data_IF_898454501214
#
_entry.id   IF_898454501214
#
_cell.length_a   1.000
_cell.length_b   1.000
_cell.length_c   1.000
_cell.angle_alpha   90.00
_cell.angle_beta   90.00
_cell.angle_gamma   90.00
#
_symmetry.space_group_name_H-M   'P 1'
#
loop_
_entity.id
_entity.type
_entity.pdbx_description
1 polymer ?
#
# COMPACT_ATOMS: atom_id res chain seq x y z
N UNK A 1 37.50 -4.24 -24.50
CA UNK A 1 37.34 -3.30 -23.64
C UNK A 1 36.17 -3.16 -22.85
N UNK A 2 36.26 -3.59 -21.86
CA UNK A 2 34.94 -3.69 -20.63
C UNK A 2 34.44 -2.36 -20.02
N UNK A 3 33.05 -1.95 -20.74
CA UNK A 3 32.63 -0.48 -20.01
C UNK A 3 31.29 -1.06 -19.38
N UNK A 4 32.30 -1.68 -17.75
CA UNK A 4 31.17 -1.67 -17.07
C UNK A 4 30.65 -0.52 -16.12
N UNK A 5 29.74 0.16 -16.87
CA UNK A 5 28.78 1.63 -16.50
C UNK A 5 28.62 1.41 -15.26
N UNK A 6 29.29 1.75 -14.33
CA UNK A 6 28.76 2.21 -13.09
C UNK A 6 27.37 2.97 -12.57
N UNK A 7 26.56 2.55 -12.43
CA UNK A 7 25.28 3.19 -12.68
C UNK A 7 24.95 3.58 -11.21
N UNK A 8 26.05 4.45 -10.67
CA UNK A 8 25.39 5.59 -9.77
C UNK A 8 24.10 6.76 -9.87
N UNK A 9 23.79 6.89 -9.92
CA UNK A 9 22.41 7.89 -9.88
C UNK A 9 22.55 8.71 -8.65
N UNK A 10 23.50 9.68 -9.07
CA UNK A 10 23.91 10.71 -8.05
C UNK A 10 22.33 11.65 -8.21
N UNK A 11 21.87 12.40 -6.72
CA UNK A 11 20.98 13.05 -6.25
C UNK A 11 20.78 13.90 -7.08
N UNK A 12 21.23 14.61 -7.89
CA UNK A 12 21.12 15.97 -9.23
C UNK A 12 20.22 15.30 -10.42
N UNK A 13 20.56 14.07 -10.45
CA UNK A 13 20.02 13.17 -12.29
C UNK A 13 18.15 13.48 -11.60
N UNK A 14 17.96 12.60 -10.64
CA UNK A 14 16.43 12.71 -10.58
C UNK A 14 15.61 14.03 -10.50
N UNK A 15 16.49 15.65 -9.69
CA UNK A 15 15.67 16.88 -10.07
C UNK A 15 15.57 17.00 -11.34
N UNK A 16 16.46 16.97 -12.26
CA UNK A 16 16.43 17.13 -13.59
C UNK A 16 15.74 16.15 -14.52
N UNK A 17 15.37 14.71 -14.11
CA UNK A 17 14.36 14.12 -15.08
C UNK A 17 13.28 14.21 -14.68
N UNK A 18 12.69 14.59 -13.23
CA UNK A 18 11.21 15.25 -12.83
C UNK A 18 11.43 17.13 -13.60
N UNK A 19 12.46 17.72 -13.98
CA UNK A 19 12.48 18.69 -14.42
C UNK A 19 12.17 18.84 -16.08
N UNK A 20 12.17 17.69 -17.08
CA UNK A 20 12.09 17.31 -18.19
C UNK A 20 10.37 17.28 -18.78
N UNK A 21 10.30 17.43 -19.90
CA UNK A 21 9.20 16.87 -20.10
C UNK A 21 9.10 15.78 -20.74
N UNK A 22 7.44 15.01 -20.85
CA UNK A 22 7.73 13.38 -20.96
C UNK A 22 8.87 13.46 -22.48
N UNK A 23 8.57 13.37 -23.40
CA UNK A 23 9.21 13.28 -24.78
C UNK A 23 10.81 13.76 -24.37
N UNK A 24 10.94 14.76 -24.17
CA UNK A 24 12.85 14.80 -23.25
C UNK A 24 13.11 13.77 -22.38
N UNK A 25 12.34 13.14 -21.71
CA UNK A 25 12.72 12.01 -21.24
C UNK A 25 12.80 10.49 -22.02
N UNK A 26 12.04 10.86 -22.63
CA UNK A 26 11.72 9.48 -23.71
C UNK A 26 13.96 9.63 -24.34
N UNK A 27 13.91 10.82 -24.83
CA UNK A 27 14.62 10.84 -25.90
C UNK A 27 16.25 10.74 -24.57
N UNK A 28 16.33 11.02 -23.55
CA UNK A 28 17.46 10.91 -22.71
C UNK A 28 17.53 9.48 -21.84
N UNK A 29 16.07 8.93 -22.15
CA UNK A 29 16.29 7.39 -21.90
C UNK A 29 16.93 6.03 -22.61
N UNK A 30 16.58 6.88 -23.99
CA UNK A 30 16.96 5.90 -25.12
C UNK A 30 18.40 6.55 -25.79
N UNK A 31 19.41 7.65 -25.17
CA UNK A 31 20.36 7.70 -25.02
C UNK A 31 21.20 7.28 -23.89
N UNK A 32 20.71 6.89 -22.82
CA UNK A 32 20.90 6.35 -21.63
C UNK A 32 21.12 4.61 -21.75
N UNK A 33 20.49 3.65 -22.38
CA UNK A 33 20.08 2.42 -21.94
C UNK A 33 20.03 2.14 -23.79
N UNK A 34 20.40 2.93 -24.95
CA UNK A 34 20.18 2.72 -25.78
C UNK A 34 18.48 2.26 -26.65
N UNK A 35 18.76 2.05 -27.59
CA UNK A 35 17.42 1.93 -28.75
C UNK A 35 17.12 0.70 -28.63
N UNK A 36 15.65 0.05 -28.50
CA UNK A 36 14.88 -1.32 -29.05
C UNK A 36 15.45 -1.17 -30.11
N UNK A 37 15.48 -2.47 -30.47
CA UNK A 37 15.36 -2.65 -32.09
C UNK A 37 14.38 -3.65 -32.73
N UNK A 38 13.58 -4.28 -32.03
CA UNK A 38 12.13 -5.40 -32.06
C UNK A 38 11.43 -4.78 -31.64
N UNK A 39 9.91 -4.88 -32.25
CA UNK A 39 8.62 -4.78 -31.87
C UNK A 39 8.65 -5.37 -30.11
N UNK A 40 7.91 -5.17 -29.43
CA UNK A 40 7.55 -5.69 -27.92
C UNK A 40 6.62 -7.15 -28.24
N UNK A 41 5.56 -6.96 -29.20
CA UNK A 41 4.81 -8.71 -29.55
C UNK A 41 5.10 -8.40 -30.86
N UNK A 42 4.35 -9.34 -31.75
CA UNK A 42 4.29 -10.29 -32.51
C UNK A 42 2.58 -10.72 -32.63
N UNK A 43 1.84 -10.52 -33.73
CA UNK A 43 0.45 -10.91 -33.96
C UNK A 43 0.08 -12.51 -34.93
N UNK A 44 0.04 -13.04 -34.26
CA UNK A 44 -0.27 -13.90 -35.42
C UNK A 44 -1.18 -13.52 -36.54
N UNK A 45 -1.52 -13.19 -38.03
CA UNK A 45 -2.72 -13.53 -38.87
C UNK A 45 -3.75 -13.95 -38.94
N UNK A 46 -3.33 -15.36 -38.33
CA UNK A 46 -4.60 -16.38 -38.59
C UNK A 46 -5.55 -16.81 -37.20
N UNK A 47 -4.94 -16.33 -36.32
CA UNK A 47 -5.27 -16.70 -34.59
C UNK A 47 -5.41 -15.39 -33.80
N UNK A 48 -5.42 -13.89 -34.19
CA UNK A 48 -4.99 -13.38 -33.57
C UNK A 48 -4.80 -13.25 -32.35
N UNK A 49 -3.30 -14.17 -32.48
CA UNK A 49 -2.20 -14.37 -31.13
C UNK A 49 -1.08 -13.70 -30.63
N UNK A 50 -0.93 -12.96 -30.04
CA UNK A 50 -0.19 -11.94 -29.38
C UNK A 50 1.29 -12.75 -28.96
N UNK A 51 2.27 -13.23 -29.09
CA UNK A 51 3.51 -13.24 -28.77
C UNK A 51 4.03 -12.63 -28.25
N UNK A 52 4.76 -12.37 -27.10
CA UNK A 52 5.22 -11.30 -26.30
C UNK A 52 6.84 -11.68 -26.95
N UNK A 53 7.97 -10.28 -27.57
CA UNK A 53 9.39 -10.79 -27.54
C UNK A 53 9.88 -10.91 -26.52
N UNK A 54 10.52 -11.73 -25.86
CA UNK A 54 11.17 -11.95 -24.86
C UNK A 54 13.07 -11.85 -24.51
N UNK A 55 13.13 -11.74 -25.74
CA UNK A 55 14.28 -11.46 -26.64
C UNK A 55 15.07 -9.80 -26.52
N UNK A 56 14.01 -8.93 -25.95
CA UNK A 56 14.11 -7.70 -26.16
C UNK A 56 13.89 -7.57 -24.56
N UNK A 57 13.50 -8.36 -23.54
CA UNK A 57 13.31 -8.15 -22.03
C UNK A 57 14.95 -8.19 -21.23
N UNK A 58 15.04 -6.89 -20.54
CA UNK A 58 15.89 -6.99 -19.86
C UNK A 58 16.06 -6.94 -18.23
N UNK A 59 14.60 -7.66 -17.72
CA UNK A 59 14.34 -7.85 -16.28
C UNK A 59 15.52 -8.44 -15.96
N UNK A 60 16.56 -9.43 -16.41
CA UNK A 60 17.68 -9.41 -15.78
C UNK A 60 18.79 -8.40 -15.35
N UNK A 61 18.70 -7.43 -15.73
CA UNK A 61 19.37 -6.13 -15.81
C UNK A 61 18.77 -5.55 -14.95
N UNK A 62 18.07 -5.10 -15.17
CA UNK A 62 16.83 -4.64 -13.77
C UNK A 62 15.96 -3.73 -14.17
N UNK A 63 16.27 -4.16 -15.96
CA UNK A 63 15.19 -2.89 -16.31
C UNK A 63 13.65 -2.88 -17.04
N UNK A 64 13.40 -2.43 -16.83
CA UNK A 64 11.71 -2.46 -17.71
C UNK A 64 11.14 -2.14 -19.21
N UNK A 65 10.31 -2.31 -20.16
CA UNK A 65 10.30 -1.63 -20.84
C UNK A 65 8.95 -0.40 -20.78
N UNK A 66 9.19 0.60 -21.11
CA UNK A 66 8.10 1.27 -21.29
C UNK A 66 7.79 1.56 -22.65
N UNK A 67 6.21 1.72 -22.66
CA UNK A 67 5.67 1.70 -24.13
C UNK A 67 5.50 3.37 -24.24
N UNK A 68 6.36 4.07 -25.18
CA UNK A 68 6.11 5.83 -25.53
C UNK A 68 4.79 6.02 -25.54
N UNK A 69 3.88 5.34 -26.41
CA UNK A 69 2.65 5.59 -26.29
C UNK A 69 1.85 5.71 -25.35
N UNK A 70 2.26 4.96 -23.94
CA UNK A 70 1.17 5.23 -22.86
C UNK A 70 1.04 6.51 -22.58
N UNK A 71 1.38 7.16 -22.95
CA UNK A 71 1.58 8.80 -23.15
C UNK A 71 -0.39 9.34 -23.35
N UNK A 72 -0.44 8.87 -24.72
CA UNK A 72 -2.03 8.47 -25.07
C UNK A 72 -3.21 7.36 -24.63
N UNK A 73 -2.40 6.22 -24.99
CA UNK A 73 -3.11 5.22 -24.20
C UNK A 73 -2.88 4.12 -23.29
N UNK A 74 -3.59 4.02 -22.19
CA UNK A 74 -2.89 3.59 -21.36
C UNK A 74 -2.51 1.72 -21.41
N UNK A 75 -1.93 0.82 -20.35
CA UNK A 75 -2.21 -0.58 -20.75
C UNK A 75 -1.62 -1.05 -22.26
N UNK A 76 -0.82 -0.27 -22.80
CA UNK A 76 -0.60 -1.07 -24.04
C UNK A 76 0.28 -2.63 -24.08
N UNK A 77 0.63 -2.96 -23.01
CA UNK A 77 1.37 -3.96 -22.94
C UNK A 77 0.07 -5.40 -21.98
N UNK A 78 -1.32 -5.19 -22.77
CA UNK A 78 -2.71 -5.57 -22.45
C UNK A 78 -2.52 -6.51 -24.07
N UNK A 79 -3.00 -7.74 -24.13
CA UNK A 79 -3.44 -8.20 -25.30
C UNK A 79 -4.45 -7.69 -26.24
N UNK A 80 -5.33 -7.15 -25.35
CA UNK A 80 -6.71 -6.36 -26.22
C UNK A 80 -6.04 -4.86 -26.87
N UNK A 81 -5.23 -4.27 -25.91
CA UNK A 81 -4.51 -3.12 -26.98
C UNK A 81 -3.54 -3.30 -27.74
N UNK A 82 -2.80 -4.63 -27.38
CA UNK A 82 -1.78 -5.08 -28.46
C UNK A 82 -2.42 -5.32 -29.53
N UNK A 83 -3.51 -5.75 -29.72
CA UNK A 83 -4.63 -6.26 -31.37
C UNK A 83 -5.03 -5.04 -31.30
N UNK A 84 -5.47 -4.13 -30.61
CA UNK A 84 -6.24 -3.04 -31.25
C UNK A 84 -5.23 -1.83 -31.48
N UNK A 85 -3.67 -1.67 -31.39
CA UNK A 85 -2.47 -0.56 -31.49
C UNK A 85 -1.58 -1.71 -31.66
N UNK A 86 -1.51 -2.21 -32.99
CA UNK A 86 0.14 -2.97 -32.93
C UNK A 86 0.50 -2.29 -33.52
N UNK A 87 0.99 -1.20 -34.11
CA UNK A 87 2.14 -0.06 -34.50
C UNK A 87 2.51 0.94 -33.35
N UNK A 88 1.99 0.57 -32.03
CA UNK A 88 2.26 0.96 -30.91
C UNK A 88 3.25 -0.10 -30.37
N UNK A 89 3.09 -1.21 -30.51
CA UNK A 89 4.15 -2.34 -30.09
C UNK A 89 6.11 -2.09 -31.04
N UNK A 90 5.77 -1.27 -32.23
CA UNK A 90 6.99 -1.05 -32.59
C UNK A 90 8.40 -0.55 -32.02
N UNK A 91 9.64 -1.32 -32.30
CA UNK A 91 10.74 -0.77 -31.37
C UNK A 91 10.60 0.90 -31.32
N UNK A 92 10.12 1.49 -32.07
CA UNK A 92 10.45 3.06 -32.15
C UNK A 92 9.53 3.65 -30.97
N UNK A 93 8.31 2.97 -30.44
CA UNK A 93 7.62 3.40 -29.33
C UNK A 93 8.10 2.65 -27.97
N UNK A 94 9.09 1.92 -27.96
CA UNK A 94 9.73 1.59 -26.62
C UNK A 94 10.92 2.14 -25.93
N UNK A 95 10.76 2.10 -24.76
CA UNK A 95 12.12 2.98 -24.27
C UNK A 95 12.45 1.65 -22.54
N UNK A 96 13.97 2.01 -22.65
CA UNK A 96 14.50 0.84 -21.44
C UNK A 96 14.34 2.45 -20.11
N UNK A 97 13.82 1.57 -19.07
CA UNK A 97 13.97 2.39 -17.78
C UNK A 97 13.87 1.19 -16.26
N UNK A 98 14.82 1.87 -15.60
CA UNK A 98 14.97 0.90 -14.49
C UNK A 98 13.33 1.42 -13.55
N UNK A 99 13.51 1.13 -12.19
CA UNK A 99 11.80 1.34 -11.74
C UNK A 99 11.47 2.94 -10.97
N UNK A 100 12.07 3.48 -10.85
CA UNK A 100 12.29 4.99 -10.32
C UNK A 100 11.78 5.68 -11.79
N UNK A 101 12.65 5.65 -13.01
CA UNK A 101 12.76 6.32 -14.15
C UNK A 101 11.23 5.70 -14.77
N UNK A 102 10.85 5.12 -14.41
CA UNK A 102 9.56 4.07 -14.76
C UNK A 102 8.34 4.90 -14.22
N UNK A 103 8.95 5.35 -12.89
CA UNK A 103 7.35 5.79 -12.00
C UNK A 103 7.81 6.96 -12.29
N UNK A 104 8.82 7.91 -12.76
CA UNK A 104 8.72 9.48 -13.46
C UNK A 104 7.75 9.26 -14.70
N UNK A 105 7.93 8.44 -15.58
CA UNK A 105 7.07 8.27 -16.87
C UNK A 105 5.92 8.55 -16.23
N UNK A 106 5.10 7.68 -15.66
CA UNK A 106 4.01 7.94 -15.51
C UNK A 106 3.58 9.33 -14.32
N UNK A 107 4.32 9.58 -13.77
CA UNK A 107 4.03 11.21 -13.28
C UNK A 107 4.01 12.16 -14.16
N UNK A 108 4.99 12.24 -15.16
CA UNK A 108 5.04 12.85 -16.30
C UNK A 108 3.53 12.71 -17.30
N UNK A 109 3.08 10.98 -17.43
CA UNK A 109 1.79 11.13 -17.77
C UNK A 109 0.55 11.86 -17.09
N UNK A 110 0.60 11.50 -15.75
CA UNK A 110 -0.78 11.76 -15.13
C UNK A 110 -0.61 13.50 -15.20
N UNK A 111 0.51 14.23 -15.26
CA UNK A 111 1.22 15.49 -14.66
C UNK A 111 0.45 16.25 -16.34
N UNK A 112 0.64 15.76 -17.36
CA UNK A 112 0.71 16.25 -18.50
C UNK A 112 -0.57 15.69 -19.40
N UNK A 113 -1.23 14.99 -19.09
CA UNK A 113 -2.78 14.32 -19.40
C UNK A 113 -3.64 13.97 -18.87
N UNK A 114 -4.59 13.43 -19.51
CA UNK A 114 -5.74 12.66 -18.61
C UNK A 114 -5.71 11.39 -18.97
N UNK A 115 -5.19 10.66 -19.69
CA UNK A 115 -4.73 9.21 -19.52
C UNK A 115 -4.43 8.58 -18.53
N UNK A 116 -5.09 7.45 -18.03
CA UNK A 116 -5.31 6.82 -16.79
C UNK A 116 -4.11 6.06 -16.75
N UNK A 117 -3.07 6.10 -15.64
CA UNK A 117 -2.04 5.80 -14.66
C UNK A 117 -2.18 4.25 -13.68
N UNK A 118 -2.72 3.74 -14.32
CA UNK A 118 -3.48 2.55 -13.07
C UNK A 118 -2.18 2.01 -12.69
N UNK A 119 -1.50 1.54 -13.38
CA UNK A 119 -0.14 1.11 -13.28
C UNK A 119 0.87 1.75 -12.32
N UNK A 120 0.97 2.62 -12.19
CA UNK A 120 1.55 3.40 -11.26
C UNK A 120 1.02 2.94 -9.72
N UNK A 121 0.14 3.17 -9.53
CA UNK A 121 -0.47 2.88 -8.04
C UNK A 121 -0.79 1.41 -7.95
N UNK A 122 -1.14 0.65 -8.79
CA UNK A 122 -1.15 -0.79 -8.60
C UNK A 122 0.37 -1.65 -8.48
N UNK A 123 1.13 -1.08 -9.51
CA UNK A 123 1.75 -1.84 -9.98
C UNK A 123 3.55 -1.25 -8.98
N UNK A 124 4.03 -0.04 -9.40
CA UNK A 124 5.10 0.63 -9.47
C UNK A 124 5.56 1.07 -8.01
N UNK A 125 4.41 1.99 -7.42
CA UNK A 125 4.87 2.69 -6.10
C UNK A 125 4.65 1.24 -5.28
N UNK A 126 3.39 0.51 -5.53
CA UNK A 126 3.82 -1.31 -4.58
C UNK A 126 4.65 -1.40 -4.33
N UNK A 127 5.66 -1.90 -5.80
CA UNK A 127 6.81 -2.59 -6.00
C UNK A 127 8.23 -1.60 -5.05
N UNK A 128 8.03 -0.69 -5.12
CA UNK A 128 9.14 0.40 -4.76
C UNK A 128 8.93 0.12 -3.24
N UNK A 129 7.38 0.63 -2.32
CA UNK A 129 7.37 0.61 -1.16
C UNK A 129 7.49 -0.56 -0.43
N UNK A 130 7.71 -1.90 -1.39
CA UNK A 130 7.80 -3.55 -1.28
C UNK A 130 9.34 -3.43 -0.45
N UNK A 131 9.78 -2.83 -1.55
CA UNK A 131 11.25 -2.66 -1.50
C UNK A 131 11.99 -1.92 -0.04
N UNK A 132 11.62 -0.55 -0.24
CA UNK A 132 11.99 -0.09 0.86
C UNK A 132 11.62 -0.12 2.27
N UNK A 133 10.23 -0.97 2.19
CA UNK A 133 10.01 -1.93 3.90
C UNK A 133 11.01 -3.00 3.96
N UNK A 134 12.01 -2.94 3.05
CA UNK A 134 12.82 -4.14 3.56
C UNK A 134 12.38 -5.69 2.78
N UNK A 135 11.97 -5.93 2.32
CA UNK A 135 11.20 -7.33 1.68
C UNK A 135 12.67 -7.53 0.85
N UNK A 136 12.65 -9.04 0.99
CA UNK A 136 14.08 -9.93 0.10
C UNK A 136 13.77 -10.25 -0.63
N UNK A 137 13.98 -9.68 -2.12
CA UNK A 137 13.63 -10.31 -3.59
C UNK A 137 14.74 -11.60 -3.87
N UNK A 138 15.56 -11.98 -2.75
CA UNK A 138 16.48 -13.09 -3.44
C UNK A 138 16.19 -14.00 -3.91
N UNK A 139 16.62 -14.58 -4.72
CA UNK A 139 15.90 -16.40 -5.60
C UNK A 139 14.80 -15.65 -6.80
N UNK A 140 14.47 -14.12 -6.78
CA UNK A 140 13.65 -13.96 -7.34
C UNK A 140 13.89 -13.04 -8.50
N UNK A 141 12.96 -13.05 -9.91
CA UNK A 141 13.33 -12.10 -10.89
C UNK A 141 13.49 -10.95 -10.26
N UNK A 142 13.20 -10.58 -9.25
CA UNK A 142 13.12 -9.08 -8.76
C UNK A 142 14.07 -8.29 -7.66
N UNK A 143 14.94 -9.22 -7.86
CA UNK A 143 16.60 -9.10 -6.84
C UNK A 143 17.22 -8.24 -7.68
N UNK A 144 17.25 -8.00 -9.11
CA UNK A 144 18.14 -7.06 -9.80
C UNK A 144 17.19 -5.86 -10.09
N UNK A 145 16.26 -5.90 -9.89
CA UNK A 145 15.36 -4.17 -9.87
C UNK A 145 15.30 -3.77 -8.58
N UNK A 146 15.85 -4.53 -7.38
CA UNK A 146 15.40 -3.95 -6.11
C UNK A 146 17.20 -3.13 -5.99
N UNK A 147 17.93 -4.81 -6.42
CA UNK A 147 19.38 -4.05 -5.77
C UNK A 147 19.57 -2.46 -6.55
N UNK A 148 18.85 -2.46 -7.76
CA UNK A 148 19.50 -0.76 -8.41
C UNK A 148 18.48 0.26 -7.71
N UNK A 149 17.72 0.19 -7.63
CA UNK A 149 16.56 1.21 -6.99
C UNK A 149 16.69 1.07 -5.02
N UNK A 150 16.97 0.32 -4.24
CA UNK A 150 17.62 0.24 -3.35
C UNK A 150 18.35 1.27 -2.45
N UNK A 151 18.99 1.94 -3.23
CA UNK A 151 20.13 3.33 -2.91
C UNK A 151 19.24 4.39 -3.05
N UNK A 152 18.01 4.58 -3.60
CA UNK A 152 17.42 5.40 -4.33
C UNK A 152 16.39 6.01 -3.94
N UNK A 153 16.23 5.37 -2.18
CA UNK A 153 15.00 6.39 -1.41
C UNK A 153 14.14 7.42 -1.53
N UNK A 154 15.88 8.12 -0.97
CA UNK A 154 15.11 10.19 -1.02
C UNK A 154 14.80 10.23 -2.64
N UNK A 155 15.29 9.75 -3.41
CA UNK A 155 14.97 10.36 -4.95
C UNK A 155 13.41 9.65 -4.94
N UNK A 156 13.04 8.72 -4.64
CA UNK A 156 11.64 7.94 -4.87
C UNK A 156 10.63 8.80 -3.62
N UNK A 157 11.37 9.68 -2.79
CA UNK A 157 10.34 10.30 -1.79
C UNK A 157 10.19 11.56 -2.83
N UNK A 158 11.28 12.34 -3.87
CA UNK A 158 11.33 13.51 -4.34
C UNK A 158 9.67 12.82 -5.22
N UNK A 159 10.56 12.05 -5.93
CA UNK A 159 9.23 11.27 -6.86
C UNK A 159 7.50 12.09 -6.54
N UNK A 160 7.05 11.19 -5.46
CA UNK A 160 6.38 10.79 -4.84
C UNK A 160 5.73 12.52 -4.70
N UNK A 161 6.58 13.29 -3.96
CA UNK A 161 6.21 14.51 -3.69
C UNK A 161 5.80 15.91 -4.38
N UNK A 162 6.29 15.19 -6.02
CA UNK A 162 6.23 16.08 -7.60
C UNK A 162 4.84 15.80 -8.27
N UNK A 163 4.32 14.22 -7.26
CA UNK A 163 2.62 13.84 -7.54
C UNK A 163 1.46 15.31 -7.30
N UNK A 164 1.75 15.83 -6.14
CA UNK A 164 1.27 17.12 -5.97
C UNK A 164 0.38 16.48 -5.11
N UNK A 165 -0.11 15.39 -4.62
CA UNK A 165 -1.12 14.95 -3.70
C UNK A 165 -1.76 15.82 -3.15
N UNK A 166 -3.08 16.20 -2.86
CA UNK A 166 -4.17 17.08 -2.35
C UNK A 166 -4.94 16.66 -1.32
N UNK A 167 -5.45 15.72 -1.38
CA UNK A 167 -6.29 15.02 -0.71
C UNK A 167 -5.85 14.17 0.04
N UNK A 168 -6.43 13.54 1.24
CA UNK A 168 -5.92 11.97 1.91
C UNK A 168 -6.01 10.83 0.68
N UNK A 169 -7.32 10.92 0.52
CA UNK A 169 -7.58 9.59 -0.38
C UNK A 169 -6.91 9.62 -1.55
N UNK A 170 -6.05 10.51 -2.15
CA UNK A 170 -5.20 10.50 -3.05
C UNK A 170 -3.36 9.90 -2.25
N UNK A 171 -3.17 10.28 -1.18
CA UNK A 171 -1.83 9.40 -0.18
C UNK A 171 -2.33 7.91 -0.03
N UNK A 172 -3.87 7.79 0.65
CA UNK A 172 -4.20 6.26 0.73
C UNK A 172 -3.86 5.81 -0.34
N UNK A 173 -4.16 6.08 -1.87
CA UNK A 173 -3.56 5.33 -3.25
C UNK A 173 -1.69 4.90 -3.17
N UNK A 174 -1.13 5.78 -2.43
CA UNK A 174 0.67 5.52 -2.37
C UNK A 174 0.95 4.26 -1.41
N UNK A 175 0.35 4.62 -0.23
CA UNK A 175 0.18 3.68 0.91
C UNK A 175 -0.12 2.13 1.09
N UNK A 176 0.59 1.39 -0.39
CA UNK A 176 -0.29 0.10 -0.88
C UNK A 176 1.74 -0.72 -1.27
N UNK A 177 0.88 -1.93 -1.45
CA UNK A 177 1.88 -3.09 -1.47
C UNK A 177 1.53 -4.06 -2.45
N UNK A 178 2.47 -4.56 -2.95
CA UNK A 178 2.06 -5.44 -4.26
C UNK A 178 1.48 -7.00 -3.58
N UNK A 179 -0.23 -7.76 -3.21
CA UNK A 179 -0.19 -8.59 -2.56
C UNK A 179 0.21 -10.06 -3.03
N UNK A 180 1.10 -10.13 -4.13
CA UNK A 180 1.69 -11.41 -4.44
C UNK A 180 3.26 -11.32 -3.55
N UNK A 181 3.27 -10.46 -3.41
CA UNK A 181 4.87 -10.01 -1.93
C UNK A 181 4.66 -10.87 -0.53
N UNK A 182 3.29 -11.01 -0.64
CA UNK A 182 2.74 -11.98 1.11
C UNK A 182 3.86 -12.94 1.26
N UNK A 183 4.22 -13.62 0.22
CA UNK A 183 4.99 -14.80 -0.05
C UNK A 183 6.49 -14.69 0.75
N UNK A 184 6.37 -13.16 0.42
CA UNK A 184 8.06 -12.94 0.86
C UNK A 184 8.28 -11.98 2.01
N UNK A 185 7.32 -12.41 2.97
CA UNK A 185 7.02 -11.64 4.39
C UNK A 185 6.38 -10.15 4.13
N UNK A 186 5.82 -9.82 2.92
CA UNK A 186 4.91 -8.48 2.76
C UNK A 186 3.60 -8.38 4.02
N UNK A 187 3.82 -7.72 5.03
CA UNK A 187 2.37 -7.31 5.50
C UNK A 187 2.01 -5.59 6.05
N UNK A 188 1.12 -5.49 6.32
CA UNK A 188 0.79 -4.13 7.13
C UNK A 188 1.67 -4.18 7.84
N UNK A 189 1.72 -4.72 8.86
CA UNK A 189 2.58 -4.78 9.83
C UNK A 189 4.20 -4.43 9.75
N UNK A 190 4.48 -5.16 8.77
CA UNK A 190 5.96 -5.08 8.34
C UNK A 190 6.61 -4.13 7.66
N UNK A 191 5.14 -3.26 6.96
CA UNK A 191 5.83 -1.99 5.92
C UNK A 191 5.02 -0.67 6.68
N UNK A 192 4.88 -0.57 8.50
CA UNK A 192 4.61 0.25 9.57
C UNK A 192 5.23 1.42 9.23
N UNK A 193 6.47 1.44 9.06
CA UNK A 193 7.42 1.97 9.97
C UNK A 193 7.76 2.49 8.57
N UNK A 194 8.10 1.91 7.28
CA UNK A 194 7.98 3.22 5.93
C UNK A 194 7.11 3.54 5.48
N UNK A 195 5.88 3.40 5.60
CA UNK A 195 4.69 3.96 5.32
C UNK A 195 4.46 5.01 7.08
N UNK A 196 5.02 5.29 7.97
CA UNK A 196 4.99 6.23 8.82
C UNK A 196 6.33 7.45 8.38
N UNK A 197 6.98 6.86 7.88
CA UNK A 197 8.34 7.67 7.20
C UNK A 197 8.02 8.52 5.81
N UNK A 198 7.01 7.91 5.31
CA UNK A 198 6.46 8.14 4.10
C UNK A 198 5.08 9.03 4.32
N UNK A 199 4.62 9.14 5.45
CA UNK A 199 3.81 9.88 6.05
C UNK A 199 4.00 11.35 6.24
N UNK A 200 5.18 11.33 6.95
CA UNK A 200 6.33 12.05 7.36
C UNK A 200 6.33 13.31 6.71
N UNK A 201 7.21 12.67 5.71
CA UNK A 201 8.11 13.40 4.42
C UNK A 201 7.17 14.20 3.49
N UNK A 202 5.81 13.46 3.08
CA UNK A 202 4.50 14.32 2.59
C UNK A 202 3.75 15.01 3.09
N UNK A 203 4.05 15.57 4.24
CA UNK A 203 3.32 15.65 5.16
C UNK A 203 1.42 15.26 5.50
N UNK A 204 1.70 14.02 5.51
CA UNK A 204 0.13 13.44 5.43
C UNK A 204 -0.77 14.53 6.49
N UNK A 205 -0.48 14.42 7.80
CA UNK A 205 -0.96 14.79 8.78
C UNK A 205 -2.11 16.41 8.25
N UNK A 206 -0.69 17.13 7.87
CA UNK A 206 -1.58 18.62 7.72
C UNK A 206 -2.47 19.08 6.12
N UNK A 207 -2.77 17.46 5.73
CA UNK A 207 -3.96 17.96 4.31
C UNK A 207 -5.17 17.65 4.94
N UNK A 208 -6.09 18.23 4.48
CA UNK A 208 -7.22 18.55 4.87
C UNK A 208 -7.91 17.11 4.45
N UNK A 209 -8.73 16.67 5.47
CA UNK A 209 -9.54 15.25 4.43
C UNK A 209 -10.68 15.79 4.21
N UNK A 210 -11.54 15.62 3.80
CA UNK A 210 -12.86 15.58 3.24
C UNK A 210 -13.49 14.90 4.49
N UNK A 211 -14.22 15.27 5.55
CA UNK A 211 -15.16 14.68 6.65
C UNK A 211 -16.08 13.51 5.39
N UNK A 212 -15.90 12.37 5.59
CA UNK A 212 -16.26 11.51 4.51
C UNK A 212 -17.88 11.06 4.81
N UNK A 213 -18.97 11.43 5.02
CA UNK A 213 -20.28 11.47 4.96
C UNK A 213 -20.13 10.43 3.51
N UNK A 214 -20.41 8.99 3.82
CA UNK A 214 -21.26 8.59 3.64
C UNK A 214 -21.27 8.22 1.53
N UNK A 215 -20.86 7.19 1.21
CA UNK A 215 -20.50 6.08 0.16
C UNK A 215 -19.60 6.00 -0.36
N UNK A 216 -18.90 4.65 -0.74
CA UNK A 216 -18.10 3.76 -1.71
C UNK A 216 -16.75 3.47 -1.41
N UNK A 217 -16.55 2.27 -1.75
CA UNK A 217 -16.22 0.94 -0.97
C UNK A 217 -15.19 0.61 -0.38
N UNK A 218 -14.81 -0.20 0.43
CA UNK A 218 -13.47 -1.36 0.99
C UNK A 218 -12.36 -1.43 0.17
N UNK A 219 -11.78 -0.64 0.50
CA UNK A 219 -9.68 -0.48 0.39
C UNK A 219 -9.60 -1.03 1.87
N UNK A 220 -8.26 -1.47 2.20
CA UNK A 220 -7.24 -1.74 3.28
C UNK A 220 -7.65 -0.79 3.88
N UNK A 221 -7.48 0.44 4.15
CA UNK A 221 -7.84 1.21 4.93
C UNK A 221 -8.93 1.19 6.03
N UNK A 222 -10.01 0.82 5.09
CA UNK A 222 -11.06 1.05 5.90
C UNK A 222 -11.06 -0.81 7.01
N UNK A 223 -10.06 -1.61 6.67
CA UNK A 223 -10.18 -3.03 7.71
C UNK A 223 -9.04 -2.22 8.78
N UNK A 224 -7.94 -1.23 8.48
CA UNK A 224 -6.83 -0.53 9.80
C UNK A 224 -7.81 0.22 10.60
N UNK A 225 -8.86 0.83 9.45
CA UNK A 225 -9.88 1.71 10.82
C UNK A 225 -10.54 1.19 11.78
N UNK A 226 -11.28 -0.33 10.91
CA UNK A 226 -12.44 -1.07 11.24
C UNK A 226 -11.48 -2.18 12.62
N UNK A 227 -10.33 -2.42 12.60
CA UNK A 227 -9.71 -3.36 12.90
C UNK A 227 -9.31 -2.12 14.14
N UNK A 228 -8.79 -1.31 14.34
CA UNK A 228 -8.52 -0.39 15.20
C UNK A 228 -9.99 -0.19 16.14
N UNK A 229 -11.25 0.04 15.47
CA UNK A 229 -12.65 0.29 16.15
C UNK A 229 -13.32 -0.79 17.00
N UNK A 230 -12.69 -2.13 16.52
CA UNK A 230 -12.99 -3.07 16.99
C UNK A 230 -12.56 -3.60 17.83
N UNK A 231 -11.34 -3.15 18.22
CA UNK A 231 -10.06 -3.24 19.01
C UNK A 231 -10.76 -2.08 20.52
N UNK A 232 -10.93 -1.38 20.14
CA UNK A 232 -11.65 -0.18 20.99
C UNK A 232 -12.80 -0.35 21.31
N UNK A 233 -13.49 -1.02 20.58
CA UNK A 233 -15.45 -1.39 21.07
C UNK A 233 -15.19 -2.79 21.99
N UNK A 234 -14.08 -3.72 22.01
CA UNK A 234 -14.22 -4.96 22.57
C UNK A 234 -13.32 -3.97 24.02
N UNK A 235 -12.77 -3.52 24.23
CA UNK A 235 -12.14 -2.70 25.36
C UNK A 235 -13.05 -2.39 25.71
N UNK A 236 -13.99 -1.41 25.19
CA UNK A 236 -14.81 -0.98 25.98
C UNK A 236 -16.30 -1.52 26.48
N UNK A 237 -16.50 -2.77 26.25
CA UNK A 237 -17.13 -3.82 26.35
C UNK A 237 -16.77 -4.36 27.69
N UNK A 238 -15.33 -5.07 27.44
CA UNK A 238 -14.69 -5.48 28.63
C UNK A 238 -14.47 -4.66 29.59
N UNK A 239 -14.35 -3.54 29.66
CA UNK A 239 -14.57 -2.25 30.79
C UNK A 239 -16.14 -2.50 31.06
N UNK A 240 -17.17 -2.30 30.78
CA UNK A 240 -18.46 -2.62 30.63
C UNK A 240 -18.63 -3.88 31.61
N UNK A 241 -18.45 -4.53 31.36
CA UNK A 241 -18.79 -5.73 31.48
C UNK A 241 -18.33 -6.14 33.56
N UNK A 242 -17.08 -5.81 33.13
CA UNK A 242 -16.57 -5.56 34.54
C UNK A 242 -16.95 -4.78 35.45
N UNK A 243 -17.41 -3.90 35.05
CA UNK A 243 -18.41 -2.60 35.78
C UNK A 243 -19.89 -3.53 36.74
N UNK A 244 -20.49 -4.19 35.46
CA UNK A 244 -21.60 -4.29 35.53
C UNK A 244 -21.39 -6.12 36.71
N UNK A 245 -20.46 -6.12 36.19
CA UNK A 245 -19.94 -7.31 37.79
C UNK A 245 -20.13 -7.20 38.85
N UNK A 246 -19.02 -5.71 39.22
CA UNK A 246 -18.87 -5.19 40.34
C UNK A 246 -19.64 -4.59 41.12
N UNK A 247 -20.70 -3.83 39.84
CA UNK A 247 -22.33 -3.61 40.27
C UNK A 247 -23.07 -5.16 41.23
N UNK A 248 -23.26 -5.72 40.25
CA UNK A 248 -23.65 -7.13 40.96
C UNK A 248 -23.10 -7.66 41.99
N UNK A 249 -22.00 -7.42 42.11
CA UNK A 249 -21.34 -7.99 43.47
C UNK A 249 -21.63 -7.12 44.66
N UNK A 250 -21.48 -5.91 43.98
CA UNK A 250 -22.36 -5.31 45.78
C UNK A 250 -23.46 -5.24 46.17
N UNK A 251 -24.42 -5.48 44.91
CA UNK A 251 -25.65 -5.54 45.54
C UNK A 251 -26.11 -6.59 46.08
N UNK A 252 -25.63 -7.76 45.39
CA UNK A 252 -25.51 -9.37 46.41
C UNK A 252 -24.97 -9.28 47.73
N UNK A 253 -23.96 -8.30 47.84
CA UNK A 253 -23.38 -8.39 49.44
C UNK A 253 -24.55 -7.78 49.93
N UNK A 254 -24.87 -6.60 49.80
CA UNK A 254 -26.16 -5.87 50.09
C UNK A 254 -27.51 -7.08 50.46
N UNK A 255 -28.13 -7.82 49.92
CA UNK A 255 -28.88 -8.82 50.02
C UNK A 255 -28.49 -9.60 51.49
N UNK A 256 -27.26 -10.19 50.60
CA UNK A 256 -26.88 -11.11 52.19
C UNK A 256 -26.91 -10.52 53.26
N UNK A 257 -26.54 -9.58 53.31
CA UNK A 257 -26.43 -9.00 54.91
C UNK A 257 -27.58 -8.46 55.55
N UNK A 258 -28.62 -8.02 54.35
CA UNK A 258 -30.09 -7.90 55.38
C UNK A 258 -30.62 -9.20 55.66
N UNK A 259 -30.56 -10.48 54.71
CA UNK A 259 -30.99 -11.67 54.97
C UNK A 259 -30.36 -12.31 56.27
N UNK A 260 -29.21 -12.45 56.39
CA UNK A 260 -28.52 -12.39 58.04
C UNK A 260 -29.26 -11.63 58.88
N UNK A 261 -29.26 -10.61 58.81
CA UNK A 261 -29.81 -9.60 60.26
C UNK A 261 -31.23 -10.07 60.65
N UNK A 262 -32.09 -10.23 58.98
CA UNK A 262 -33.63 -11.36 59.26
C UNK A 262 -33.68 -12.46 60.06
N UNK A 263 -32.36 -13.29 59.88
CA UNK A 263 -32.29 -14.35 60.54
C UNK A 263 -31.89 -14.52 61.85
N UNK A 264 -31.30 -13.26 62.41
CA UNK A 264 -30.39 -13.10 63.45
C UNK A 264 -32.27 -12.45 64.55
N UNK A 265 -32.84 -12.03 63.84
CA UNK A 265 -33.64 -11.42 64.62
C UNK A 265 -34.88 -12.28 65.08
N UNK A 266 -35.03 -13.14 63.87
CA UNK A 266 -35.89 -14.87 63.77
C UNK A 266 -35.45 -15.53 65.12
N UNK A 267 -33.97 -15.63 65.02
CA UNK A 267 -33.18 -16.42 65.91
C UNK A 267 -33.42 -16.16 67.60
N UNK A 268 -33.70 -14.35 67.97
CA UNK A 268 -33.48 -14.39 68.82
C UNK A 268 -35.24 -14.01 69.44
N UNK A 269 -36.10 -13.84 68.84
CA UNK A 269 -37.17 -14.57 69.18
C UNK A 269 -37.47 -15.43 69.38
N UNK A 270 -37.30 -16.59 68.76
CA UNK A 270 -37.60 -18.33 69.14
C UNK A 270 -36.99 -18.25 70.19
N UNK A 271 -35.56 -17.84 70.59
CA UNK A 271 -34.92 -18.06 72.10
C UNK A 271 -35.62 -17.37 72.73
N UNK A 272 -36.40 -16.23 72.42
CA UNK A 272 -37.56 -14.96 73.79
C UNK A 272 -38.51 -16.06 74.27
N UNK A 273 -39.45 -16.41 72.65
CA UNK A 273 -40.66 -17.53 73.02
C UNK A 273 -40.13 -18.96 73.98
N UNK A 274 -38.79 -19.68 73.45
CA UNK A 274 -38.41 -21.08 74.07
C UNK A 274 -38.07 -20.67 75.58
N UNK A 275 -37.35 -19.44 76.40
CA UNK A 275 -37.03 -18.99 77.52
C UNK A 275 -38.66 -18.77 78.17
N UNK A 276 -39.37 -17.75 77.68
CA UNK A 276 -41.08 -17.64 78.50
C UNK A 276 -41.29 -19.36 78.84
N UNK A 277 -41.76 -20.39 77.44
CA UNK A 277 -42.21 -21.44 77.93
C UNK A 277 -41.15 -22.25 78.52
N UNK A 278 -40.17 -22.30 79.07
CA UNK A 278 -39.55 -22.80 80.49
C UNK A 278 -39.60 -22.01 81.50
N UNK A 279 -40.28 -20.96 81.84
CA UNK A 279 -40.70 -20.10 82.98
C UNK A 279 -42.42 -20.43 83.72
N UNK A 280 -42.99 -21.30 82.46
CA UNK A 280 -44.33 -21.52 83.06
C UNK A 280 -44.53 -22.76 82.98
#
# INVERSE_FOLDING_TARGET
MDKKTKNYIFVDEIDKLLGMSYFYLISYLKQKYGKIRESYAKISSCWEQVTINNKINKENEGLYIHHVKEYHIPNLNTNSNILLYPEYQEARNLVYCNLIEYLILFIKIKNETTTKVDKMYKIIIPKLNDIYSGIDYNNTKDEKIAKIVKPLKNQYFKCLAYLELKKKEDFDKILTSLRENRKLGWSIKNNEDFFMELKKVLNYDKRSGIQQTDIVPNGPLHFIKNVKRYKEALQRQDRSIKSIGIKRARVWGYIVSVIIAIIIVAIIIVIAVLVEKKTK
#
